data_IF_443326251704
#
_entry.id   IF_443326251704
#
_cell.length_a   1.000
_cell.length_b   1.000
_cell.length_c   1.000
_cell.angle_alpha   90.00
_cell.angle_beta   90.00
_cell.angle_gamma   90.00
#
_symmetry.space_group_name_H-M   'P 1'
#
loop_
_entity.id
_entity.type
_entity.pdbx_description
1 polymer ?
#
# COMPACT_ATOMS: atom_id res chain seq x y z
N UNK A 1 6.87 -7.34 -16.08
CA UNK A 1 5.73 -6.31 -16.06
C UNK A 1 5.39 -5.20 -17.17
N UNK A 2 4.28 -5.65 -18.17
CA UNK A 2 4.72 -4.16 -19.43
C UNK A 2 3.05 -3.99 -18.66
N UNK A 3 2.59 -2.82 -19.33
CA UNK A 3 1.27 -2.17 -18.42
C UNK A 3 0.61 -2.50 -20.48
N UNK A 4 -0.25 -3.10 -20.37
CA UNK A 4 -1.38 -3.23 -21.12
C UNK A 4 -1.57 -0.96 -21.83
N UNK A 5 -2.20 -1.03 -23.35
CA UNK A 5 -2.41 0.56 -23.47
C UNK A 5 -3.36 0.94 -22.53
N UNK A 6 -4.80 0.44 -22.14
CA UNK A 6 -5.70 0.42 -21.45
C UNK A 6 -5.37 0.42 -20.09
N UNK A 7 -4.56 -0.28 -19.07
CA UNK A 7 -4.06 -0.13 -18.03
C UNK A 7 -3.05 1.39 -17.88
N UNK A 8 -2.59 2.31 -18.98
CA UNK A 8 -1.60 2.96 -18.91
C UNK A 8 -2.53 4.14 -19.42
N UNK A 9 -3.66 4.16 -19.90
CA UNK A 9 -4.44 5.06 -20.11
C UNK A 9 -5.55 5.60 -18.84
N UNK A 10 -5.23 4.48 -18.28
CA UNK A 10 -5.87 4.92 -16.81
C UNK A 10 -5.04 6.00 -15.86
N UNK A 11 -3.86 5.93 -15.66
CA UNK A 11 -3.39 6.54 -15.22
C UNK A 11 -1.73 7.36 -15.40
N UNK A 12 -2.01 7.52 -16.92
CA UNK A 12 -1.10 8.69 -17.43
C UNK A 12 -0.92 10.20 -17.40
N UNK A 13 -1.91 10.39 -17.00
CA UNK A 13 -2.47 11.70 -16.20
C UNK A 13 -1.65 11.80 -15.12
N UNK A 14 -1.65 11.12 -14.23
CA UNK A 14 -0.89 11.48 -13.14
C UNK A 14 0.91 11.17 -13.50
N UNK A 15 1.45 10.91 -15.05
CA UNK A 15 3.03 10.59 -14.66
C UNK A 15 3.38 11.57 -15.62
N UNK A 16 3.78 12.72 -14.75
CA UNK A 16 3.91 13.77 -15.97
C UNK A 16 5.62 13.36 -16.89
N UNK A 17 5.36 13.68 -18.58
CA UNK A 17 6.48 13.90 -19.33
C UNK A 17 7.70 14.75 -18.70
N UNK A 18 8.89 14.01 -18.66
CA UNK A 18 9.71 15.46 -18.60
C UNK A 18 9.76 16.38 -19.70
N UNK A 19 9.55 17.57 -19.68
CA UNK A 19 9.61 18.87 -20.67
C UNK A 19 10.97 19.36 -20.24
N UNK A 20 11.84 19.14 -21.39
CA UNK A 20 13.24 20.11 -21.66
C UNK A 20 12.96 20.93 -22.66
N UNK A 21 13.42 21.99 -22.42
CA UNK A 21 13.76 23.51 -23.36
C UNK A 21 14.02 22.41 -24.86
N UNK A 22 13.83 22.58 -25.92
CA UNK A 22 13.83 22.09 -27.41
C UNK A 22 15.34 22.94 -27.57
N UNK A 23 15.73 24.00 -27.73
CA UNK A 23 17.07 24.27 -27.37
C UNK A 23 18.36 23.55 -26.46
N UNK A 24 17.72 23.03 -25.70
CA UNK A 24 19.20 22.09 -24.78
C UNK A 24 19.85 21.32 -25.70
N UNK A 25 21.00 21.45 -25.73
CA UNK A 25 21.96 20.24 -26.31
C UNK A 25 21.67 18.95 -25.41
N UNK A 26 21.56 18.25 -26.05
CA UNK A 26 21.05 16.72 -25.11
C UNK A 26 20.36 15.51 -25.36
N UNK A 27 20.54 14.64 -24.60
CA UNK A 27 19.75 13.21 -24.66
C UNK A 27 17.91 13.35 -24.75
N UNK A 28 17.02 13.23 -25.18
CA UNK A 28 15.66 13.64 -25.51
C UNK A 28 14.88 12.92 -24.36
N UNK A 29 14.26 13.71 -23.92
CA UNK A 29 13.17 12.99 -22.00
C UNK A 29 12.84 11.98 -22.75
N UNK A 30 12.35 10.86 -21.63
CA UNK A 30 12.41 9.40 -21.94
C UNK A 30 11.13 9.27 -20.90
N UNK A 31 10.11 8.52 -22.01
CA UNK A 31 8.73 8.72 -22.13
C UNK A 31 8.47 8.56 -20.56
N UNK A 32 7.69 8.09 -20.13
CA UNK A 32 6.63 8.34 -18.47
C UNK A 32 6.27 6.77 -18.12
N UNK A 33 6.02 6.11 -19.44
CA UNK A 33 5.09 4.58 -19.59
C UNK A 33 6.92 4.13 -19.49
N UNK A 34 7.64 4.12 -20.23
CA UNK A 34 8.84 3.23 -20.07
C UNK A 34 9.71 3.18 -18.83
N UNK A 35 9.75 4.74 -18.41
CA UNK A 35 10.32 4.31 -16.95
C UNK A 35 9.11 3.68 -15.55
N UNK A 36 8.18 3.88 -15.70
CA UNK A 36 7.35 3.30 -14.97
C UNK A 36 7.34 1.85 -15.02
N UNK A 37 7.55 1.59 -16.20
CA UNK A 37 7.79 -0.14 -16.65
C UNK A 37 8.86 -0.56 -15.93
N UNK A 38 10.23 0.32 -16.16
CA UNK A 38 11.44 -0.29 -15.70
C UNK A 38 11.15 -0.24 -14.18
N UNK A 39 10.31 0.38 -13.54
CA UNK A 39 10.13 0.68 -12.16
C UNK A 39 9.42 -0.59 -11.31
N UNK A 40 8.36 -0.72 -12.66
CA UNK A 40 7.75 -2.21 -12.21
C UNK A 40 8.47 -3.43 -12.28
N UNK A 41 9.30 -3.45 -13.39
CA UNK A 41 10.12 -4.48 -13.31
C UNK A 41 11.30 -4.59 -11.88
N UNK A 42 11.68 -3.59 -11.52
CA UNK A 42 12.44 -3.55 -9.94
C UNK A 42 11.25 -4.05 -9.27
N UNK A 43 10.32 -3.62 -9.03
CA UNK A 43 8.98 -4.09 -8.03
C UNK A 43 9.13 -5.58 -8.21
N UNK A 44 8.49 -6.50 -9.28
CA UNK A 44 8.80 -7.57 -9.48
C UNK A 44 9.33 -8.77 -9.13
N UNK A 45 11.12 -7.94 -9.71
CA UNK A 45 12.30 -8.60 -9.50
C UNK A 45 13.03 -8.99 -8.02
N UNK A 46 12.69 -7.67 -7.82
CA UNK A 46 13.57 -6.91 -6.07
C UNK A 46 15.27 -6.71 -6.89
N UNK A 47 15.30 -7.10 -7.87
CA UNK A 47 16.84 -6.63 -8.40
C UNK A 47 17.54 -5.53 -7.78
N UNK A 48 18.86 -4.84 -7.80
CA UNK A 48 19.15 -3.58 -7.51
C UNK A 48 18.97 -3.37 -8.64
N UNK A 49 19.56 -2.02 -8.38
CA UNK A 49 18.98 -0.67 -9.83
C UNK A 49 20.11 -0.80 -10.58
N UNK A 50 21.32 -0.94 -10.30
CA UNK A 50 22.50 -0.93 -11.33
C UNK A 50 22.22 -2.03 -12.54
N UNK A 51 21.50 -3.59 -11.66
CA UNK A 51 21.35 -4.77 -12.83
C UNK A 51 19.86 -4.73 -13.62
N UNK A 52 19.25 -3.68 -13.49
CA UNK A 52 18.17 -3.16 -14.34
C UNK A 52 18.98 -3.24 -16.19
N UNK A 53 18.02 -4.54 -16.37
CA UNK A 53 18.34 -4.70 -17.98
C UNK A 53 18.69 -3.39 -19.02
N UNK A 54 19.63 -3.51 -20.22
CA UNK A 54 19.81 -2.50 -21.16
C UNK A 54 18.51 -2.27 -21.81
N UNK A 55 17.64 -2.87 -22.02
CA UNK A 55 16.60 -2.61 -22.61
C UNK A 55 15.27 -1.71 -22.15
N UNK A 56 15.72 -1.22 -20.75
CA UNK A 56 15.12 -0.37 -20.31
C UNK A 56 16.10 0.76 -19.82
N UNK A 57 15.28 2.34 -19.96
CA UNK A 57 16.10 3.09 -19.88
C UNK A 57 17.47 3.40 -18.86
N UNK A 58 18.27 4.16 -18.61
CA UNK A 58 19.80 3.97 -17.69
C UNK A 58 18.93 3.80 -16.11
N UNK A 59 19.71 3.16 -15.58
CA UNK A 59 19.05 3.28 -14.08
C UNK A 59 18.69 4.57 -13.04
N UNK A 60 19.98 4.97 -13.29
CA UNK A 60 19.96 6.55 -12.82
C UNK A 60 18.63 7.30 -12.84
N UNK A 61 18.27 7.23 -14.28
CA UNK A 61 17.31 8.27 -14.95
C UNK A 61 16.25 7.83 -14.33
N UNK A 62 16.05 6.13 -14.13
CA UNK A 62 14.53 5.55 -13.59
C UNK A 62 14.95 5.88 -12.11
N UNK A 63 15.59 5.52 -11.22
CA UNK A 63 15.76 5.91 -9.73
C UNK A 63 15.26 7.58 -9.75
N UNK A 64 16.14 8.37 -9.68
CA UNK A 64 15.74 9.83 -10.10
C UNK A 64 14.58 9.81 -10.00
N UNK A 65 13.39 9.24 -11.29
CA UNK A 65 12.22 9.65 -11.39
C UNK A 65 11.21 8.73 -10.44
N UNK A 66 11.75 7.90 -10.44
CA UNK A 66 11.01 7.37 -9.42
C UNK A 66 11.00 7.80 -7.77
N UNK A 67 12.30 8.27 -7.52
CA UNK A 67 12.39 9.51 -6.48
C UNK A 67 11.44 10.19 -6.32
N UNK A 68 11.63 11.38 -7.63
CA UNK A 68 10.62 12.50 -7.78
C UNK A 68 9.42 12.13 -7.57
N UNK A 69 8.92 11.00 -8.15
CA UNK A 69 7.12 10.37 -8.04
C UNK A 69 6.72 10.25 -7.16
N UNK A 70 7.71 9.37 -6.00
CA UNK A 70 7.71 9.26 -4.56
C UNK A 70 7.89 10.33 -3.59
N UNK A 71 7.99 11.46 -4.29
CA UNK A 71 7.97 12.83 -3.23
C UNK A 71 6.77 13.65 -3.71
N UNK A 72 6.57 13.85 -4.97
CA UNK A 72 5.40 14.33 -5.20
C UNK A 72 4.11 13.49 -5.33
N UNK A 73 3.99 12.23 -4.10
CA UNK A 73 2.95 12.07 -4.65
C UNK A 73 2.10 11.07 -5.54
N UNK A 74 2.95 11.09 -6.67
CA UNK A 74 1.96 10.75 -7.90
C UNK A 74 1.19 9.13 -8.34
N UNK A 75 2.53 8.31 -7.42
CA UNK A 75 1.17 7.22 -7.42
C UNK A 75 0.47 6.77 -6.50
N UNK A 76 0.43 7.46 -4.96
CA UNK A 76 -0.24 7.79 -4.32
C UNK A 76 -1.57 8.48 -5.24
N UNK A 77 -1.77 9.28 -5.93
CA UNK A 77 -2.70 10.46 -6.46
C UNK A 77 -3.54 9.22 -7.74
N UNK A 78 -2.10 8.68 -8.16
CA UNK A 78 -2.72 7.49 -9.31
C UNK A 78 -3.87 6.86 -8.47
N UNK A 79 -3.69 5.99 -7.44
CA UNK A 79 -4.06 5.05 -6.76
C UNK A 79 -5.41 5.55 -5.89
N UNK A 80 -5.57 6.62 -5.44
CA UNK A 80 -6.66 7.59 -5.15
C UNK A 80 -7.86 7.27 -6.05
N UNK A 81 -6.94 8.08 -7.29
CA UNK A 81 -7.74 8.29 -8.40
C UNK A 81 -8.95 7.07 -9.26
N UNK A 82 -8.10 5.63 -9.41
CA UNK A 82 -8.33 4.33 -9.55
C UNK A 82 -9.22 3.81 -8.45
N UNK A 83 -8.67 4.06 -7.55
CA UNK A 83 -10.01 3.53 -6.05
C UNK A 83 -11.39 4.36 -6.55
N UNK A 84 -11.27 5.83 -6.72
CA UNK A 84 -12.54 5.87 -6.48
C UNK A 84 -13.08 5.45 -7.92
N UNK A 85 -12.54 5.50 -9.19
CA UNK A 85 -12.69 4.92 -10.31
C UNK A 85 -13.85 3.77 -10.41
N UNK A 86 -12.98 2.82 -9.50
CA UNK A 86 -13.59 1.08 -9.05
C UNK A 86 -14.55 1.59 -8.50
N UNK A 87 -14.73 2.37 -7.51
CA UNK A 87 -15.83 2.43 -6.58
C UNK A 87 -17.11 3.31 -7.73
N UNK A 88 -16.85 4.03 -8.01
CA UNK A 88 -18.06 4.80 -8.78
C UNK A 88 -18.73 3.33 -10.06
N UNK A 89 -17.41 2.46 -10.71
CA UNK A 89 -17.95 1.31 -11.52
C UNK A 89 -18.69 0.75 -10.66
N UNK A 90 -18.76 0.35 -8.86
CA UNK A 90 -19.18 -0.63 -8.04
C UNK A 90 -19.05 -1.99 -8.12
N UNK A 91 -17.28 -2.01 -7.85
CA UNK A 91 -16.46 -2.67 -7.85
C UNK A 91 -15.96 -3.04 -6.29
N UNK A 92 -16.12 -1.80 -5.75
CA UNK A 92 -15.46 -1.96 -4.10
C UNK A 92 -16.99 -2.20 -3.58
N UNK A 93 -16.85 -2.88 -2.62
CA UNK A 93 -17.79 -3.31 -1.34
C UNK A 93 -17.00 -2.27 -0.56
N UNK A 94 -17.43 -1.35 0.53
CA UNK A 94 -16.87 -0.43 1.90
C UNK A 94 -17.64 -1.37 3.08
N UNK A 95 -18.91 -1.99 2.93
CA UNK A 95 -19.84 -2.60 3.88
C UNK A 95 -19.06 -3.39 4.88
N UNK A 96 -18.04 -3.98 4.54
CA UNK A 96 -17.00 -4.93 5.20
C UNK A 96 -15.20 -4.67 4.55
N UNK A 97 -14.47 -3.67 5.48
CA UNK A 97 -13.41 -3.79 5.41
C UNK A 97 -11.83 -4.25 6.37
N UNK A 98 -11.21 -5.10 5.84
CA UNK A 98 -9.89 -6.00 6.65
C UNK A 98 -9.27 -5.32 6.65
N UNK A 99 -8.38 -4.94 7.74
CA UNK A 99 -7.37 -4.41 8.32
C UNK A 99 -5.84 -5.31 9.03
N UNK A 100 -5.13 -5.34 8.22
CA UNK A 100 -3.92 -6.34 9.13
C UNK A 100 -2.54 -5.67 8.73
N UNK A 101 -1.37 -6.13 8.92
CA UNK A 101 -0.21 -5.63 9.01
C UNK A 101 0.91 -6.80 8.43
N UNK A 102 1.24 -6.51 7.77
CA UNK A 102 2.87 -7.41 7.30
C UNK A 102 4.20 -7.00 7.22
N UNK A 103 4.94 -7.09 7.77
CA UNK A 103 6.13 -7.18 8.21
C UNK A 103 7.44 -7.37 6.97
N UNK A 104 8.41 -6.02 6.62
CA UNK A 104 9.28 -6.82 5.65
C UNK A 104 10.62 -6.16 6.65
N UNK A 105 11.45 -6.82 6.67
CA UNK A 105 13.05 -6.43 6.81
C UNK A 105 13.40 -5.40 6.59
N UNK A 106 14.37 -4.67 7.22
CA UNK A 106 15.31 -3.12 6.65
C UNK A 106 16.78 -3.66 6.80
N UNK A 107 17.43 -3.90 5.53
CA UNK A 107 18.34 -4.03 5.93
C UNK A 107 19.10 -3.19 4.88
N UNK A 108 18.96 -2.05 4.32
CA UNK A 108 19.04 -0.78 3.78
C UNK A 108 19.29 0.42 4.81
N UNK A 109 19.03 0.33 6.07
CA UNK A 109 18.96 1.43 7.22
C UNK A 109 17.57 2.17 6.92
N UNK A 110 18.29 3.34 7.36
CA UNK A 110 17.53 4.85 7.25
C UNK A 110 16.15 5.15 8.53
N UNK A 111 15.78 6.12 7.83
CA UNK A 111 14.26 6.04 8.85
C UNK A 111 13.07 5.50 9.18
N UNK A 112 12.60 5.53 10.13
CA UNK A 112 11.23 4.29 10.16
C UNK A 112 11.35 2.97 10.46
N UNK A 113 12.69 2.51 10.89
CA UNK A 113 13.15 1.15 11.13
C UNK A 113 13.37 1.28 12.63
N UNK A 114 12.33 0.12 12.96
CA UNK A 114 12.66 -0.81 14.40
C UNK A 114 12.63 -2.20 14.71
N UNK A 115 12.76 -2.35 16.11
CA UNK A 115 13.23 -3.90 16.35
C UNK A 115 11.83 -4.27 16.63
N UNK A 116 11.30 -5.79 15.88
CA UNK A 116 10.32 -6.28 16.46
C UNK A 116 10.96 -7.78 17.21
N UNK A 117 9.73 -8.57 17.56
CA UNK A 117 9.75 -10.01 17.52
C UNK A 117 10.30 -10.74 16.08
N UNK A 118 9.98 -10.52 14.75
CA UNK A 118 10.51 -10.73 13.46
C UNK A 118 11.87 -10.17 13.39
N UNK A 119 12.20 -9.27 14.30
CA UNK A 119 13.71 -8.29 13.91
C UNK A 119 13.67 -7.20 13.15
N UNK A 120 14.89 -6.67 12.94
CA UNK A 120 14.39 -5.24 12.19
C UNK A 120 13.69 -5.09 11.41
N UNK A 121 12.98 -4.11 11.22
CA UNK A 121 12.29 -3.58 10.22
C UNK A 121 10.81 -2.51 9.87
N UNK A 122 10.24 -2.62 8.83
CA UNK A 122 8.84 -1.80 8.89
C UNK A 122 7.47 -2.50 8.82
N UNK A 123 6.29 -2.43 9.06
CA UNK A 123 5.28 -2.72 9.30
C UNK A 123 4.19 -2.28 7.74
N UNK A 124 4.32 -2.92 7.15
CA UNK A 124 3.22 -2.58 5.71
C UNK A 124 1.85 -3.02 6.36
N UNK A 125 1.02 -1.77 6.23
CA UNK A 125 -0.81 -1.07 7.23
C UNK A 125 -1.23 -2.19 5.80
N UNK A 126 -2.27 -2.63 5.58
CA UNK A 126 -3.27 -2.20 4.23
C UNK A 126 -4.88 -2.47 5.06
N UNK A 127 -5.71 -1.62 4.40
CA UNK A 127 -7.17 -1.95 4.58
C UNK A 127 -7.51 -2.07 3.23
N UNK A 128 -8.33 -3.26 3.05
CA UNK A 128 -8.82 -3.53 2.00
C UNK A 128 -10.27 -3.79 1.64
N UNK A 129 -10.84 -3.88 1.26
CA UNK A 129 -12.74 -3.91 0.62
C UNK A 129 -13.05 -5.28 0.98
N UNK A 130 -14.29 -5.82 0.85
CA UNK A 130 -14.71 -7.07 1.05
C UNK A 130 -14.36 -8.42 -0.43
N UNK A 131 -14.11 -7.01 -1.46
CA UNK A 131 -13.21 -8.01 -2.65
C UNK A 131 -11.66 -8.78 -2.27
N UNK A 132 -11.36 -7.81 -1.45
CA UNK A 132 -9.45 -7.93 -1.36
C UNK A 132 -9.14 -6.67 -2.38
N UNK A 133 -9.89 -5.61 -2.74
CA UNK A 133 -9.05 -4.49 -3.25
C UNK A 133 -8.57 -3.18 -2.07
N UNK A 134 -7.55 -2.98 -2.00
CA UNK A 134 -6.95 -1.91 -1.52
C UNK A 134 -7.07 -0.97 -1.34
N UNK A 135 -7.67 -0.30 -0.01
CA UNK A 135 -8.42 0.85 -0.01
C UNK A 135 -7.52 1.95 0.80
N UNK A 136 -6.68 1.28 1.37
CA UNK A 136 -5.36 2.32 2.12
C UNK A 136 -4.02 1.56 2.06
N UNK A 137 -2.78 1.65 1.86
CA UNK A 137 -1.86 1.18 2.09
C UNK A 137 -0.93 1.98 2.45
N UNK A 138 -0.22 2.00 3.34
CA UNK A 138 1.10 2.59 4.47
C UNK A 138 2.14 1.76 5.09
N UNK A 139 3.31 2.73 5.57
CA UNK A 139 4.28 2.01 5.85
C UNK A 139 4.28 2.70 7.46
N UNK A 140 4.63 2.29 8.50
CA UNK A 140 4.79 2.09 9.75
C UNK A 140 6.65 1.76 10.16
N UNK A 141 7.05 2.59 10.98
CA UNK A 141 8.07 2.27 11.96
C UNK A 141 7.71 1.02 13.31
N UNK A 142 8.35 0.09 13.03
CA UNK A 142 7.72 -1.47 13.55
C UNK A 142 7.41 -1.47 14.92
N UNK A 143 8.07 -0.35 15.69
CA UNK A 143 7.84 0.11 17.20
C UNK A 143 6.29 0.66 17.52
N UNK A 144 5.47 1.12 16.90
CA UNK A 144 4.46 1.82 16.96
C UNK A 144 3.10 0.34 17.40
N UNK A 145 2.50 0.70 18.19
CA UNK A 145 1.29 -0.16 18.43
C UNK A 145 0.25 -0.28 17.22
N UNK A 146 -0.06 -1.84 17.08
CA UNK A 146 -1.31 -1.58 16.17
C UNK A 146 -2.71 -0.69 16.11
N UNK A 147 -2.85 -0.56 17.02
CA UNK A 147 -4.10 0.50 17.11
C UNK A 147 -3.72 1.49 17.38
N UNK A 148 -2.93 2.42 17.43
CA UNK A 148 -2.26 3.82 16.70
C UNK A 148 -2.11 3.73 15.21
N UNK A 149 -1.16 2.71 14.29
CA UNK A 149 -1.64 2.36 13.17
C UNK A 149 -2.65 2.48 12.50
N UNK A 150 -4.30 1.96 13.08
CA UNK A 150 -5.36 1.86 12.59
C UNK A 150 -5.45 3.19 11.87
N UNK A 151 -5.02 4.38 12.56
CA UNK A 151 -5.80 5.74 12.63
C UNK A 151 -4.86 6.32 11.55
N UNK A 152 -3.91 6.00 11.26
CA UNK A 152 -2.82 6.67 10.35
C UNK A 152 -3.20 5.69 9.32
N UNK A 153 -3.61 4.85 9.12
CA UNK A 153 -3.72 4.32 7.78
C UNK A 153 -5.04 4.77 7.51
N UNK A 154 -5.75 5.02 7.62
CA UNK A 154 -7.37 6.50 7.66
C UNK A 154 -6.48 7.32 7.37
N UNK A 155 -5.49 7.71 7.22
CA UNK A 155 -5.02 9.46 6.55
C UNK A 155 -4.69 8.95 4.90
N UNK A 156 -4.16 7.62 4.67
CA UNK A 156 -4.07 7.25 3.47
C UNK A 156 -5.21 6.47 2.94
N UNK A 157 -5.98 6.33 3.01
CA UNK A 157 -7.34 6.12 2.99
C UNK A 157 -7.77 6.77 1.45
N UNK A 158 -8.21 6.18 0.50
CA UNK A 158 -8.30 6.54 -0.79
C UNK A 158 -9.74 6.81 -1.86
N UNK A 159 -10.65 6.55 -0.62
CA UNK A 159 -12.00 7.09 -0.89
C UNK A 159 -13.00 7.82 0.08
N UNK A 160 -13.69 8.65 -0.02
CA UNK A 160 -14.22 9.12 0.94
C UNK A 160 -15.16 8.58 1.80
N UNK A 161 -15.79 7.60 1.23
CA UNK A 161 -16.85 6.60 1.81
C UNK A 161 -16.41 5.94 3.12
N UNK A 162 -16.49 6.26 4.43
CA UNK A 162 -15.92 5.03 5.55
C UNK A 162 -16.70 4.06 5.60
N UNK A 163 -15.76 2.70 5.86
CA UNK A 163 -16.09 1.33 6.20
C UNK A 163 -17.21 1.18 7.45
N UNK A 164 -18.22 0.64 6.84
CA UNK A 164 -18.99 0.01 7.77
C UNK A 164 -18.76 -0.91 8.89
N UNK A 165 -17.77 -1.37 8.89
CA UNK A 165 -17.19 -2.91 8.85
C UNK A 165 -15.58 -2.62 9.41
N UNK A 166 -14.69 -2.73 10.34
CA UNK A 166 -13.01 -3.28 9.89
C UNK A 166 -13.12 -3.97 11.28
N UNK A 167 -12.77 -5.10 9.80
CA UNK A 167 -12.31 -6.64 11.01
C UNK A 167 -11.11 -6.15 10.85
N UNK A 168 -10.14 -6.82 12.01
CA UNK A 168 -9.03 -6.92 12.34
C UNK A 168 -8.86 -8.16 13.21
N UNK A 169 -7.45 -8.36 13.14
CA UNK A 169 -6.82 -9.88 14.14
C UNK A 169 -7.00 -9.35 15.82
N UNK A 170 -6.88 -9.83 16.60
CA UNK A 170 -6.76 -9.99 18.01
C UNK A 170 -6.05 -8.45 18.40
N UNK A 171 -4.90 -8.55 18.11
CA UNK A 171 -4.15 -7.24 18.39
C UNK A 171 -4.85 -5.69 18.45
N UNK A 172 -5.41 -5.76 17.29
CA UNK A 172 -6.77 -4.69 17.34
C UNK A 172 -7.39 -4.66 18.62
N UNK A 173 -8.12 -5.70 19.20
CA UNK A 173 -8.79 -5.67 20.71
C UNK A 173 -8.51 -4.59 21.65
N UNK A 174 -9.25 -3.30 21.42
CA UNK A 174 -8.40 -2.27 22.49
C UNK A 174 -10.08 -0.91 22.53
N UNK A 175 -10.34 -1.10 23.89
CA UNK A 175 -11.55 0.22 24.06
C UNK A 175 -11.55 1.36 23.39
N UNK A 176 -9.95 1.84 23.82
CA UNK A 176 -10.49 3.35 23.19
C UNK A 176 -10.06 3.20 21.81
N UNK A 177 -9.62 2.27 20.98
CA UNK A 177 -10.06 1.98 19.19
C UNK A 177 -11.13 2.41 19.00
N UNK A 178 -12.20 0.87 19.53
CA UNK A 178 -13.83 0.85 19.47
C UNK A 178 -14.24 2.32 19.78
N UNK A 179 -14.46 3.15 20.79
CA UNK A 179 -14.85 3.98 20.87
C UNK A 179 -14.33 4.97 20.09
N UNK A 180 -13.11 5.31 19.08
CA UNK A 180 -12.57 6.36 18.83
C UNK A 180 -13.43 5.86 16.98
N UNK A 181 -13.34 4.36 16.99
CA UNK A 181 -13.87 4.09 15.39
C UNK A 181 -15.34 4.38 15.48
N UNK A 182 -16.31 4.16 16.56
CA UNK A 182 -17.62 4.37 16.85
C UNK A 182 -17.94 5.81 16.53
N UNK A 183 -17.29 6.63 16.74
CA UNK A 183 -17.32 8.47 16.36
C UNK A 183 -17.39 8.43 15.14
N UNK A 184 -16.76 7.74 13.96
CA UNK A 184 -16.53 7.73 13.23
C UNK A 184 -17.86 7.06 12.48
N UNK A 185 -18.20 6.41 12.86
CA UNK A 185 -19.23 5.39 12.38
C UNK A 185 -19.11 3.97 12.01
N UNK A 186 -18.15 3.76 12.35
CA UNK A 186 -17.40 2.46 12.39
C UNK A 186 -16.99 1.47 13.50
N UNK A 187 -17.76 0.24 13.00
CA UNK A 187 -17.26 -0.69 13.96
C UNK A 187 -16.51 -1.66 13.91
N UNK A 188 -15.68 -1.44 14.50
CA UNK A 188 -14.38 -2.34 14.91
C UNK A 188 -14.89 -3.87 15.36
N UNK A 189 -14.25 -4.97 14.65
CA UNK A 189 -14.69 -6.31 14.90
C UNK A 189 -13.33 -6.95 15.23
N UNK A 190 -12.83 -7.47 16.42
CA UNK A 190 -12.13 -7.61 16.78
C UNK A 190 -12.34 -9.29 17.67
N UNK A 191 -11.13 -10.08 17.58
CA UNK A 191 -11.53 -11.49 18.37
C UNK A 191 -10.41 -10.74 19.79
N UNK A 192 -11.45 -10.94 20.68
CA UNK A 192 -10.37 -10.67 22.31
C UNK A 192 -9.39 -10.83 22.84
N UNK A 193 -8.71 -10.29 23.27
CA UNK A 193 -7.42 -10.72 24.62
C UNK A 193 -7.85 -12.41 25.36
N UNK A 194 -7.13 -12.93 25.29
CA UNK A 194 -7.62 -14.26 26.51
C UNK A 194 -7.31 -13.60 28.13
N UNK A 195 -6.12 -12.41 27.92
CA UNK A 195 -6.06 -11.94 28.98
C UNK A 195 -6.49 -10.41 29.77
N UNK A 196 -8.02 -10.48 28.77
CA UNK A 196 -8.72 -9.34 28.96
C UNK A 196 -9.39 -9.36 30.27
N UNK A 197 -9.97 -8.42 30.90
CA UNK A 197 -10.02 -8.21 32.08
C UNK A 197 -11.11 -7.61 32.20
N UNK A 198 -12.09 -6.78 31.48
CA UNK A 198 -13.03 -6.38 30.99
C UNK A 198 -14.24 -7.15 30.13
N UNK A 199 -15.37 -7.03 30.35
CA UNK A 199 -16.63 -7.79 29.62
C UNK A 199 -16.19 -7.69 27.79
N UNK A 200 -16.83 -8.60 27.45
CA UNK A 200 -16.57 -8.60 26.15
C UNK A 200 -17.64 -7.42 25.08
N UNK A 201 -16.99 -6.99 24.40
CA UNK A 201 -17.46 -5.72 23.91
C UNK A 201 -18.61 -6.24 22.11
N UNK A 202 -18.50 -7.20 22.67
CA UNK A 202 -18.76 -7.74 20.78
C UNK A 202 -19.43 -8.97 21.27
N UNK A 203 -20.58 -9.41 20.14
CA UNK A 203 -21.67 -10.43 20.13
C UNK A 203 -20.61 -11.26 19.20
N UNK A 204 -20.67 -12.94 19.91
CA UNK A 204 -20.01 -13.74 19.16
C UNK A 204 -20.89 -14.22 17.60
N UNK A 205 -21.77 -13.94 17.51
CA UNK A 205 -22.49 -13.46 15.82
C UNK A 205 -21.76 -12.32 14.89
N UNK A 206 -21.55 -10.90 15.26
CA UNK A 206 -20.41 -10.24 14.43
C UNK A 206 -19.38 -10.71 14.20
N UNK A 207 -18.67 -11.68 15.51
CA UNK A 207 -17.62 -12.26 15.06
C UNK A 207 -16.93 -13.46 14.22
N UNK A 208 -18.51 -13.67 13.46
CA UNK A 208 -18.19 -14.41 12.25
C UNK A 208 -17.43 -14.16 11.07
N UNK A 209 -17.70 -12.75 11.22
CA UNK A 209 -17.01 -12.04 9.73
C UNK A 209 -15.81 -12.11 10.15
N UNK A 210 -14.94 -12.65 11.67
CA UNK A 210 -13.73 -12.69 11.31
C UNK A 210 -12.87 -13.62 10.64
N UNK A 211 -13.80 -14.97 10.02
CA UNK A 211 -13.26 -15.85 9.47
C UNK A 211 -13.24 -15.77 8.26
N UNK A 212 -13.25 -14.38 7.62
CA UNK A 212 -13.30 -13.23 5.90
C UNK A 212 -11.64 -13.38 6.01
N UNK A 213 -11.07 -12.99 7.41
CA UNK A 213 -9.76 -12.75 7.28
C UNK A 213 -8.57 -12.52 6.45
N UNK A 214 -9.07 -13.84 5.79
CA UNK A 214 -8.17 -14.69 5.01
C UNK A 214 -7.96 -13.53 3.80
N UNK A 215 -9.06 -12.80 3.06
CA UNK A 215 -8.88 -11.51 2.34
C UNK A 215 -7.92 -10.68 2.51
N UNK A 216 -7.64 -10.03 3.68
CA UNK A 216 -6.14 -9.06 3.52
C UNK A 216 -5.13 -10.04 3.84
N UNK A 217 -5.15 -11.17 3.87
CA UNK A 217 -3.60 -11.84 4.18
C UNK A 217 -3.41 -12.35 2.98
N UNK A 218 -4.42 -12.65 1.77
CA UNK A 218 -4.37 -13.06 0.57
C UNK A 218 -3.85 -11.56 -0.22
N UNK A 219 -4.43 -10.77 0.03
CA UNK A 219 -3.76 -9.19 -0.60
C UNK A 219 -1.95 -9.52 -0.35
N UNK A 220 -1.69 -9.09 1.30
CA UNK A 220 -0.26 -9.25 1.41
C UNK A 220 0.62 -10.47 0.69
N UNK A 221 -0.38 -11.56 0.22
CA UNK A 221 0.77 -12.41 -0.28
C UNK A 221 0.75 -12.32 -1.36
N UNK A 222 -0.11 -11.23 -2.22
CA UNK A 222 0.07 -10.80 -3.68
C UNK A 222 1.15 -9.58 -3.30
N UNK A 223 1.00 -8.71 -2.84
CA UNK A 223 2.38 -7.44 -2.76
C UNK A 223 3.44 -7.94 -2.24
N UNK A 224 3.26 -9.58 -1.68
CA UNK A 224 4.61 -10.20 -1.38
C UNK A 224 5.62 -11.03 -2.22
N UNK A 225 4.21 -11.43 -3.39
CA UNK A 225 4.92 -11.86 -4.28
C UNK A 225 6.09 -11.29 -5.47
N UNK A 226 5.66 -9.69 -5.39
CA UNK A 226 6.36 -8.32 -5.45
C UNK A 226 7.78 -8.30 -4.63
N UNK A 227 8.79 -8.82 -5.53
CA UNK A 227 9.85 -9.15 -4.51
C UNK A 227 10.75 -8.32 -4.12
N UNK A 228 10.45 -7.07 -4.53
CA UNK A 228 10.93 -5.74 -4.02
C UNK A 228 10.25 -5.16 -2.40
N UNK A 229 9.17 -6.11 -2.07
CA UNK A 229 8.37 -5.76 -0.94
C UNK A 229 8.98 -6.44 0.48
N UNK A 230 9.67 -7.54 0.10
CA UNK A 230 9.61 -8.60 0.87
C UNK A 230 10.97 -8.03 1.84
N UNK A 231 12.00 -7.03 1.50
CA UNK A 231 12.77 -6.47 2.13
C UNK A 231 12.84 -5.26 1.78
N UNK A 232 13.37 -4.15 2.50
CA UNK A 232 12.96 -3.34 2.66
C UNK A 232 15.02 -2.65 2.43
N UNK A 233 15.43 -2.50 1.33
CA UNK A 233 16.76 -2.19 0.34
C UNK A 233 16.71 -0.69 0.16
N UNK A 234 15.79 0.20 0.35
CA UNK A 234 15.67 1.58 0.23
C UNK A 234 16.06 2.56 1.72
N UNK A 235 16.94 3.48 1.78
CA UNK A 235 17.07 3.80 2.60
C UNK A 235 16.16 5.05 3.04
N UNK A 236 15.66 5.81 2.18
CA UNK A 236 14.50 6.63 2.39
C UNK A 236 13.09 5.42 2.54
N UNK A 237 12.25 6.65 3.94
CA UNK A 237 10.97 5.59 3.92
C UNK A 237 10.21 5.69 2.87
N UNK A 238 10.32 6.91 2.52
CA UNK A 238 9.00 7.67 1.33
C UNK A 238 9.43 6.43 -0.17
N UNK A 239 10.67 6.45 -0.33
CA UNK A 239 10.66 5.44 -1.80
C UNK A 239 10.12 4.01 -1.28
N UNK A 240 10.50 3.14 -0.41
CA UNK A 240 9.86 1.88 -0.13
C UNK A 240 8.17 2.23 0.29
N UNK A 241 7.40 3.03 0.61
CA UNK A 241 5.67 3.53 0.27
C UNK A 241 5.59 3.41 -0.91
N UNK A 242 6.40 4.09 -1.42
CA UNK A 242 6.48 4.55 -3.00
C UNK A 242 6.18 3.30 -3.82
N UNK A 243 6.87 2.11 -3.28
CA UNK A 243 6.85 0.77 -3.66
C UNK A 243 6.13 -0.03 -3.65
N UNK A 244 5.34 0.01 -2.07
CA UNK A 244 4.01 -0.12 -1.49
C UNK A 244 2.62 0.43 -2.34
N UNK A 245 2.55 1.56 -2.88
CA UNK A 245 1.73 2.18 -3.27
C UNK A 245 2.01 1.60 -4.69
N UNK A 246 3.16 1.26 -5.57
CA UNK A 246 2.49 0.68 -6.97
C UNK A 246 2.37 -0.68 -6.97
N UNK A 247 2.50 -1.30 -5.68
CA UNK A 247 2.01 -2.99 -6.32
C UNK A 247 0.22 -2.87 -5.40
N UNK A 248 -0.06 -1.85 -4.51
CA UNK A 248 -1.22 -1.63 -4.29
C UNK A 248 -2.14 -0.89 -6.24
N UNK A 249 -1.12 -0.40 -6.51
CA UNK A 249 -1.57 0.05 -7.55
C UNK A 249 -1.80 -1.17 -8.90
N UNK A 250 -0.83 -1.57 -9.04
CA UNK A 250 -0.86 -3.01 -9.65
C UNK A 250 -2.30 -3.94 -9.58
N UNK A 251 -2.54 -4.19 -8.22
CA UNK A 251 -3.93 -4.80 -8.05
C UNK A 251 -4.81 -3.94 -8.26
N UNK A 252 -4.78 -3.02 -8.28
CA UNK A 252 -6.39 -2.29 -8.94
C UNK A 252 -6.18 -2.20 -10.53
N UNK A 253 -5.11 -2.21 -10.74
CA UNK A 253 -5.48 -2.20 -12.52
C UNK A 253 -5.82 -3.34 -13.17
N UNK A 254 -5.72 -4.53 -11.93
CA UNK A 254 -6.10 -6.11 -13.11
C UNK A 254 -7.94 -6.15 -12.77
N UNK A 255 -8.33 -5.22 -12.60
CA UNK A 255 -10.09 -4.98 -12.30
C UNK A 255 -9.95 -4.79 -14.04
N UNK A 256 -9.70 -4.40 -15.13
CA UNK A 256 -9.40 -3.55 -15.94
C UNK A 256 -8.86 -4.34 -17.17
#
# INVERSE_FOLDING_TARGET
MRLSDEQWERIRKHFPEEHYPDDRPGRKPIAARRVLEAVLWILNTGAQWHLLPQSYPNYKTVHRRFQQWCRDEVIRAALTDLANSLREAGAIDESECFIDASFASAKGGGGEVAPTKRGKGVKIMAIVDRHGLPLAVTTHAANHHEVTLVQLTFDFYMIEAQPENLIGDKAYDSDPLDEQLRQKGIEMIAPHKSNRVRARTQDGRRLRRYQRRWIVERIFAWMQWQRRLLVRWEFHSINFLGFVHLAALCILLRQF
#
